data_IF_333358267204
#
_entry.id   IF_333358267204
#
_cell.length_a   1.000
_cell.length_b   1.000
_cell.length_c   1.000
_cell.angle_alpha   90.00
_cell.angle_beta   90.00
_cell.angle_gamma   90.00
#
_symmetry.space_group_name_H-M   'P 1'
#
loop_
_entity.id
_entity.type
_entity.pdbx_description
1 polymer ?
#
# COMPACT_ATOMS: atom_id res chain seq x y z
N UNK A 1 31.65 -74.90 46.16
CA UNK A 1 30.41 -75.79 45.00
C UNK A 1 29.57 -74.34 45.77
N UNK A 2 29.19 -73.38 45.19
CA UNK A 2 28.63 -72.55 45.36
C UNK A 2 28.02 -71.42 44.21
N UNK A 3 26.71 -72.11 43.39
CA UNK A 3 26.35 -71.69 42.38
C UNK A 3 25.81 -70.09 42.10
N UNK A 4 26.49 -69.24 41.14
CA UNK A 4 26.03 -67.76 40.43
C UNK A 4 24.40 -67.79 40.44
N UNK A 5 23.58 -66.99 40.35
CA UNK A 5 22.27 -66.51 40.15
C UNK A 5 22.25 -65.26 39.29
N UNK A 6 21.81 -65.77 38.38
CA UNK A 6 21.91 -64.68 37.35
C UNK A 6 20.33 -63.98 36.67
N UNK A 7 20.50 -62.30 37.57
CA UNK A 7 19.07 -61.73 37.45
C UNK A 7 18.52 -60.99 36.33
N UNK A 8 17.35 -61.77 35.19
CA UNK A 8 17.35 -61.32 33.58
C UNK A 8 15.57 -61.11 33.79
N UNK A 9 15.11 -60.17 34.54
CA UNK A 9 13.72 -59.91 34.93
C UNK A 9 13.21 -58.80 34.64
N UNK A 10 14.01 -57.82 33.92
CA UNK A 10 13.48 -56.54 34.24
C UNK A 10 13.21 -55.21 32.64
N UNK A 11 13.56 -55.83 31.37
CA UNK A 11 14.02 -55.00 30.44
C UNK A 11 12.63 -54.75 29.33
N UNK A 12 11.54 -55.70 29.61
CA UNK A 12 10.44 -55.73 28.58
C UNK A 12 9.20 -54.99 28.74
N UNK A 13 9.38 -54.19 30.05
CA UNK A 13 8.21 -52.98 30.18
C UNK A 13 8.52 -51.48 29.67
N UNK A 14 9.65 -51.40 29.22
CA UNK A 14 10.10 -50.10 29.03
C UNK A 14 9.83 -49.79 26.95
N UNK A 15 9.75 -50.75 26.70
CA UNK A 15 9.66 -50.69 25.14
C UNK A 15 8.14 -50.46 24.57
N UNK A 16 6.98 -50.34 25.69
CA UNK A 16 5.68 -49.84 24.91
C UNK A 16 5.27 -48.61 25.27
N UNK A 17 6.15 -47.77 25.95
CA UNK A 17 5.71 -46.34 26.36
C UNK A 17 6.59 -45.10 25.01
N UNK A 18 7.01 -46.03 24.09
CA UNK A 18 7.86 -45.33 22.99
C UNK A 18 6.79 -45.15 21.66
N UNK A 19 6.29 -45.97 21.21
CA UNK A 19 5.16 -46.17 20.71
C UNK A 19 3.70 -44.91 20.02
N UNK A 20 3.64 -44.65 21.44
CA UNK A 20 2.10 -43.76 21.29
C UNK A 20 2.07 -42.65 20.30
N UNK A 21 3.38 -41.83 20.48
CA UNK A 21 4.16 -40.20 19.86
C UNK A 21 3.88 -40.03 18.79
N UNK A 22 3.93 -40.47 17.81
CA UNK A 22 3.59 -40.59 16.39
C UNK A 22 2.67 -40.32 15.59
N UNK A 23 1.67 -39.18 16.55
CA UNK A 23 0.91 -38.54 15.85
C UNK A 23 1.11 -37.92 15.06
N UNK A 24 1.74 -38.13 13.67
CA UNK A 24 2.36 -37.29 12.50
C UNK A 24 0.87 -36.42 12.13
N UNK A 25 1.34 -35.60 12.62
CA UNK A 25 0.28 -34.19 11.98
C UNK A 25 1.24 -33.87 10.30
N UNK A 26 -0.09 -34.11 9.95
CA UNK A 26 0.38 -33.87 8.06
C UNK A 26 -0.37 -33.06 8.53
N UNK A 27 -0.15 -32.09 9.10
CA UNK A 27 -0.14 -30.31 8.53
C UNK A 27 -0.33 -30.37 6.71
N UNK A 28 -2.09 -30.52 5.95
CA UNK A 28 -2.12 -30.65 4.81
C UNK A 28 -1.50 -28.71 4.96
N UNK A 29 -0.35 -28.58 3.57
CA UNK A 29 -0.24 -27.51 3.06
C UNK A 29 -1.39 -27.35 2.03
N UNK A 30 -2.27 -26.56 2.63
CA UNK A 30 -3.35 -26.06 1.77
C UNK A 30 -2.96 -25.45 0.12
N UNK A 31 -2.55 -26.06 -0.88
CA UNK A 31 -2.31 -25.80 -2.04
C UNK A 31 -3.06 -24.47 -2.57
N UNK A 32 -2.53 -23.73 -3.11
CA UNK A 32 -2.85 -22.36 -3.45
C UNK A 32 -3.67 -22.33 -4.46
N UNK A 33 -5.65 -22.45 -4.54
CA UNK A 33 -6.22 -22.11 -5.38
C UNK A 33 -5.30 -21.83 -6.79
N UNK A 34 -5.34 -22.15 -8.05
CA UNK A 34 -5.57 -21.21 -8.98
C UNK A 34 -6.35 -19.71 -9.18
N UNK A 35 -7.05 -19.81 -8.87
CA UNK A 35 -8.16 -18.63 -8.86
C UNK A 35 -8.01 -17.68 -7.14
N UNK A 36 -7.17 -17.52 -6.34
CA UNK A 36 -6.38 -17.37 -5.14
C UNK A 36 -5.13 -17.00 -6.06
N UNK A 37 -4.27 -17.45 -6.56
CA UNK A 37 -3.34 -16.89 -6.97
C UNK A 37 -3.32 -15.60 -8.26
N UNK A 38 -4.41 -16.19 -8.97
CA UNK A 38 -4.64 -14.88 -9.78
C UNK A 38 -5.05 -13.36 -9.50
N UNK A 39 -5.77 -13.94 -8.19
CA UNK A 39 -6.74 -13.08 -7.41
C UNK A 39 -5.44 -12.07 -6.76
N UNK A 40 -4.53 -12.59 -5.84
CA UNK A 40 -3.30 -11.98 -5.77
C UNK A 40 -2.60 -11.35 -6.59
N UNK A 41 -2.66 -12.22 -7.44
CA UNK A 41 -1.34 -11.12 -8.76
C UNK A 41 -2.31 -9.69 -9.22
N UNK A 42 -3.52 -9.72 -9.25
CA UNK A 42 -4.01 -8.34 -9.72
C UNK A 42 -3.89 -7.82 -8.18
N UNK A 43 -3.93 -7.77 -7.12
CA UNK A 43 -4.27 -7.07 -5.65
C UNK A 43 -2.51 -6.46 -5.71
N UNK A 44 -1.34 -7.53 -5.87
CA UNK A 44 -0.14 -6.82 -6.13
C UNK A 44 0.33 -5.68 -7.18
N UNK A 45 -0.66 -6.10 -8.40
CA UNK A 45 -0.14 -5.10 -9.42
C UNK A 45 -0.73 -3.87 -8.48
N UNK A 46 -2.02 -3.52 -8.00
CA UNK A 46 -2.50 -2.38 -7.73
C UNK A 46 -2.05 -1.83 -6.27
N UNK A 47 -1.21 -2.74 -6.02
CA UNK A 47 -0.57 -2.03 -4.86
C UNK A 47 0.76 -1.68 -5.19
N UNK A 48 1.18 -2.10 -5.96
CA UNK A 48 2.34 -1.52 -6.83
C UNK A 48 2.18 0.20 -7.39
N UNK A 49 0.92 0.02 -7.95
CA UNK A 49 -0.05 1.08 -8.78
C UNK A 49 0.16 2.78 -7.06
N UNK A 50 -0.52 1.78 -6.21
CA UNK A 50 -0.62 2.91 -5.13
C UNK A 50 0.52 2.82 -4.28
N UNK A 51 1.63 2.66 -4.32
CA UNK A 51 3.15 2.80 -3.83
C UNK A 51 3.16 4.10 -5.64
N UNK A 52 3.33 3.92 -6.59
CA UNK A 52 3.23 4.99 -7.27
C UNK A 52 2.30 6.65 -6.55
N UNK A 53 1.00 5.93 -6.55
CA UNK A 53 -0.22 7.15 -6.28
C UNK A 53 0.68 7.93 -5.12
N UNK A 54 1.22 7.47 -3.90
CA UNK A 54 1.41 7.31 -2.48
C UNK A 54 3.00 8.76 -2.80
N UNK A 55 3.89 8.08 -3.67
CA UNK A 55 4.90 8.83 -3.95
C UNK A 55 4.77 10.30 -4.42
N UNK A 56 3.91 10.61 -5.34
CA UNK A 56 3.17 11.02 -6.26
C UNK A 56 2.61 12.13 -5.20
N UNK A 57 1.46 11.81 -4.25
CA UNK A 57 0.81 12.32 -3.22
C UNK A 57 2.11 12.99 -2.17
N UNK A 58 2.95 12.81 -2.35
CA UNK A 58 4.32 13.32 -1.25
C UNK A 58 5.35 14.27 -1.74
N UNK A 59 4.99 13.90 -3.09
CA UNK A 59 6.30 15.16 -3.84
C UNK A 59 5.15 16.00 -4.11
N UNK A 60 3.79 16.50 -3.62
CA UNK A 60 2.80 17.42 -4.12
C UNK A 60 2.76 18.85 -3.48
N UNK A 61 3.11 19.70 -3.64
CA UNK A 61 4.01 20.69 -3.38
C UNK A 61 2.21 21.59 -2.32
N UNK A 62 1.36 21.47 -2.88
CA UNK A 62 -0.19 22.04 -2.10
C UNK A 62 -0.16 21.36 -0.83
N UNK A 63 0.22 20.14 -0.56
CA UNK A 63 0.22 19.55 -0.20
C UNK A 63 0.89 20.23 1.63
N UNK A 64 0.21 20.39 2.91
CA UNK A 64 0.82 21.05 4.01
C UNK A 64 2.08 19.73 4.54
N UNK A 65 3.16 20.28 5.24
CA UNK A 65 3.91 19.01 5.63
C UNK A 65 3.34 18.40 6.56
N UNK A 66 2.17 18.51 7.27
CA UNK A 66 1.40 17.53 8.42
C UNK A 66 0.66 16.99 7.45
N UNK A 67 0.34 16.97 6.22
CA UNK A 67 -0.78 16.04 5.35
C UNK A 67 0.21 15.27 4.85
N UNK A 68 1.45 15.45 4.34
CA UNK A 68 2.62 14.54 4.08
C UNK A 68 2.88 13.81 5.12
N UNK A 69 3.53 14.05 6.20
CA UNK A 69 3.53 13.06 7.44
C UNK A 69 2.58 12.31 8.04
N UNK A 70 1.03 12.62 7.65
CA UNK A 70 -0.22 11.71 7.99
C UNK A 70 -0.09 10.89 7.27
N UNK A 71 -0.12 11.07 5.55
CA UNK A 71 0.32 10.29 4.35
C UNK A 71 1.17 8.97 4.40
N UNK A 72 2.38 9.42 4.71
CA UNK A 72 3.50 8.55 4.61
C UNK A 72 3.38 7.45 6.04
N UNK A 73 3.15 8.09 7.19
CA UNK A 73 2.72 7.15 8.60
C UNK A 73 1.46 6.32 8.32
N UNK A 74 0.43 6.68 7.74
CA UNK A 74 -0.83 5.71 7.03
C UNK A 74 -0.52 4.75 6.00
N UNK A 75 0.62 5.09 5.40
CA UNK A 75 0.90 4.05 4.44
C UNK A 75 1.45 2.51 4.91
N UNK A 76 2.29 2.54 6.38
CA UNK A 76 2.88 1.48 6.85
C UNK A 76 2.10 1.34 8.24
N UNK A 77 1.62 2.43 8.72
CA UNK A 77 0.65 1.66 10.18
C UNK A 77 -0.71 1.19 9.85
N UNK A 78 -1.44 0.05 10.75
CA UNK A 78 -2.35 -0.15 10.45
C UNK A 78 -3.82 1.01 10.57
N UNK A 79 -3.99 1.12 8.90
CA UNK A 79 -5.11 1.82 8.54
C UNK A 79 -5.64 1.43 7.28
N UNK A 80 -6.53 1.95 6.38
CA UNK A 80 -7.17 1.49 5.35
C UNK A 80 -6.65 2.02 4.25
N UNK A 81 -5.46 2.33 4.16
CA UNK A 81 -4.38 3.14 3.59
C UNK A 81 -3.14 2.70 3.98
N UNK A 82 -2.96 1.65 4.62
CA UNK A 82 -1.77 0.75 4.38
C UNK A 82 -1.65 -0.05 3.38
N UNK A 83 -0.26 0.00 2.28
CA UNK A 83 0.22 -0.67 1.76
C UNK A 83 1.55 -1.59 2.22
N UNK A 84 2.14 -0.86 2.89
CA UNK A 84 3.36 -1.75 3.66
C UNK A 84 3.02 -2.83 4.68
N UNK A 85 3.51 -3.47 4.88
CA UNK A 85 3.23 -4.45 6.34
C UNK A 85 3.18 -4.17 7.76
N UNK A 86 4.11 -3.28 7.58
CA UNK A 86 4.52 -2.36 8.82
C UNK A 86 5.89 -1.56 8.28
N UNK A 87 6.22 -0.79 9.84
CA UNK A 87 7.40 0.47 9.62
C UNK A 87 8.40 -0.36 9.08
N UNK A 88 8.83 -1.41 9.40
CA UNK A 88 10.09 -2.36 9.69
C UNK A 88 10.14 -3.15 7.95
N UNK A 89 9.70 -2.27 6.89
CA UNK A 89 9.60 -2.55 5.79
C UNK A 89 11.15 -1.98 5.20
N UNK A 90 12.09 -2.87 4.59
CA UNK A 90 13.62 -2.65 4.06
C UNK A 90 12.98 -2.12 2.42
N UNK A 91 13.79 -0.76 1.77
CA UNK A 91 14.01 -0.14 0.76
C UNK A 91 15.45 0.32 0.63
N UNK A 92 15.77 -0.13 -0.69
CA UNK A 92 16.54 -0.02 -1.44
C UNK A 92 16.71 1.32 -1.33
N UNK A 93 17.83 2.42 -0.87
CA UNK A 93 17.70 3.63 -1.04
C UNK A 93 17.70 4.37 -2.31
N UNK A 94 16.68 4.62 -3.16
CA UNK A 94 17.30 5.59 -4.16
C UNK A 94 16.43 7.35 -4.81
N UNK A 95 16.93 8.00 -3.19
CA UNK A 95 16.32 9.09 -2.89
C UNK A 95 17.68 10.31 -3.38
N UNK A 96 18.79 9.79 -3.42
CA UNK A 96 19.92 10.23 -3.81
C UNK A 96 20.46 9.78 -5.57
N UNK A 97 19.95 11.01 -6.53
CA UNK A 97 20.49 10.32 -7.80
C UNK A 97 21.87 9.97 -8.37
N UNK A 98 22.67 9.99 -7.86
CA UNK A 98 24.22 9.93 -7.64
C UNK A 98 24.73 8.30 -7.12
N UNK A 99 23.28 7.92 -6.42
CA UNK A 99 23.46 5.94 -6.01
C UNK A 99 23.37 5.67 -6.77
N UNK A 100 24.34 4.93 -6.86
CA UNK A 100 24.02 3.77 -7.95
C UNK A 100 23.55 2.02 -7.42
N UNK A 101 22.46 1.28 -8.28
CA UNK A 101 21.83 0.78 -8.01
C UNK A 101 22.55 -0.88 -7.18
N UNK A 102 24.48 -0.83 -6.94
CA UNK A 102 25.53 -1.58 -6.79
C UNK A 102 25.61 -0.87 -5.49
N UNK A 103 25.42 0.02 -4.77
CA UNK A 103 26.32 0.74 -4.14
C UNK A 103 26.01 -0.14 -2.51
N UNK A 104 26.70 -0.43 -1.32
CA UNK A 104 26.64 -1.61 -0.16
C UNK A 104 25.53 -0.38 0.44
N UNK A 105 24.76 -1.07 1.40
CA UNK A 105 24.28 -0.40 2.99
C UNK A 105 23.17 0.68 2.48
N UNK A 106 22.62 0.35 1.23
CA UNK A 106 21.28 1.33 0.44
C UNK A 106 20.04 1.04 1.12
N UNK A 107 19.93 -0.25 2.26
CA UNK A 107 18.80 -0.82 2.79
C UNK A 107 18.37 0.60 3.77
N UNK A 108 17.10 0.75 3.94
CA UNK A 108 16.50 1.87 4.89
C UNK A 108 15.74 1.15 5.22
N UNK A 109 14.80 1.84 6.49
CA UNK A 109 13.28 1.46 6.93
C UNK A 109 12.61 2.00 6.13
N UNK A 110 10.71 2.06 6.15
CA UNK A 110 10.53 2.44 5.11
C UNK A 110 10.22 3.94 5.82
N UNK A 111 10.13 3.99 7.01
CA UNK A 111 9.85 5.44 7.64
C UNK A 111 10.98 6.44 7.23
N UNK A 112 12.36 5.82 6.88
CA UNK A 112 13.34 6.82 7.08
C UNK A 112 13.38 6.52 4.91
N UNK A 113 13.05 6.14 4.03
CA UNK A 113 13.09 6.27 2.96
C UNK A 113 12.35 7.08 2.60
N UNK A 114 10.95 7.30 3.20
CA UNK A 114 9.81 8.16 2.70
C UNK A 114 10.03 9.73 3.76
N UNK A 115 10.96 9.31 4.39
CA UNK A 115 11.32 10.79 5.17
C UNK A 115 12.49 11.42 4.20
N UNK A 116 13.25 10.33 4.21
CA UNK A 116 14.63 10.87 2.71
C UNK A 116 13.57 11.39 1.36
N UNK A 117 12.57 10.87 0.61
CA UNK A 117 11.98 11.30 -0.09
C UNK A 117 11.30 12.59 -0.33
N UNK A 118 10.70 13.01 0.95
CA UNK A 118 9.87 13.71 1.46
C UNK A 118 10.82 15.09 1.42
N UNK A 119 12.36 15.03 2.17
CA UNK A 119 13.25 15.71 1.78
C UNK A 119 14.41 16.23 0.95
N UNK A 120 14.58 15.67 0.10
CA UNK A 120 15.54 15.55 -1.32
C UNK A 120 14.71 15.70 -2.33
N UNK A 121 13.42 15.11 -2.83
CA UNK A 121 12.86 15.19 -4.10
C UNK A 121 12.35 16.97 -3.86
N UNK A 122 12.57 17.23 -5.45
CA UNK A 122 12.17 18.29 -5.88
C UNK A 122 10.20 18.20 -6.10
N UNK A 123 9.57 19.25 -5.19
CA UNK A 123 7.74 18.86 -5.37
C UNK A 123 7.18 19.51 -6.07
N UNK A 124 6.43 19.57 -6.44
CA UNK A 124 5.58 20.09 -8.13
C UNK A 124 4.30 19.80 -8.42
N UNK A 125 3.45 21.10 -8.43
CA UNK A 125 1.78 20.94 -8.75
C UNK A 125 1.65 19.53 -9.21
N UNK A 126 2.05 19.01 -10.50
CA UNK A 126 1.61 17.63 -11.13
C UNK A 126 2.66 16.72 -10.57
N UNK A 127 2.33 15.37 -11.40
CA UNK A 127 2.78 14.37 -11.01
C UNK A 127 3.89 14.06 -11.91
N UNK A 128 4.88 13.98 -11.10
CA UNK A 128 6.06 13.69 -11.52
C UNK A 128 6.99 12.36 -11.70
N UNK A 129 6.27 11.43 -10.86
CA UNK A 129 6.74 9.56 -10.79
C UNK A 129 5.94 8.99 -11.36
N UNK A 130 6.68 8.10 -12.44
CA UNK A 130 5.95 7.20 -13.17
C UNK A 130 6.53 5.64 -13.09
N UNK A 131 5.74 4.74 -12.92
CA UNK A 131 5.99 3.29 -12.81
C UNK A 131 5.47 2.72 -14.42
N UNK A 132 6.15 2.08 -14.85
CA UNK A 132 6.00 1.51 -16.18
C UNK A 132 6.64 -0.12 -15.95
N UNK A 133 6.34 -0.61 -17.24
CA UNK A 133 6.62 -2.09 -17.43
C UNK A 133 6.17 -3.14 -16.30
N UNK A 134 4.90 -2.83 -15.52
CA UNK A 134 4.62 -3.78 -14.60
C UNK A 134 4.35 -4.99 -14.63
N UNK A 135 5.44 -6.19 -14.40
CA UNK A 135 5.21 -7.13 -14.60
C UNK A 135 4.92 -8.14 -13.16
N UNK A 136 3.92 -8.81 -12.93
CA UNK A 136 3.77 -9.51 -11.73
C UNK A 136 4.16 -11.03 -12.24
N UNK A 137 5.09 -11.65 -11.18
CA UNK A 137 5.77 -12.49 -10.97
C UNK A 137 4.28 -13.62 -10.71
N UNK A 138 5.08 -14.94 -10.75
CA UNK A 138 3.76 -16.35 -10.00
C UNK A 138 3.64 -15.84 -8.68
N UNK A 139 2.38 -16.12 -8.17
CA UNK A 139 2.42 -16.68 -6.66
C UNK A 139 3.59 -17.32 -6.02
N UNK A 140 4.34 -17.55 -5.28
CA UNK A 140 4.87 -18.81 -4.56
C UNK A 140 4.48 -18.73 -3.18
N UNK A 141 4.97 -19.93 -2.65
CA UNK A 141 3.77 -20.13 -1.38
C UNK A 141 4.99 -20.77 -0.29
N UNK A 142 5.48 -20.12 0.71
CA UNK A 142 6.95 -20.74 1.76
C UNK A 142 6.06 -20.22 3.19
N UNK A 143 6.38 -19.75 4.05
CA UNK A 143 5.63 -19.29 5.15
C UNK A 143 4.12 -19.00 4.74
N UNK A 144 3.84 -17.81 3.99
CA UNK A 144 2.87 -17.40 3.09
C UNK A 144 2.96 -16.97 2.01
N UNK A 145 1.80 -16.96 1.29
CA UNK A 145 1.84 -16.44 -0.16
C UNK A 145 2.18 -15.45 -0.63
N UNK A 146 3.44 -15.36 -1.21
CA UNK A 146 3.89 -14.30 -2.22
C UNK A 146 4.33 -14.25 -3.20
N UNK A 147 4.62 -12.84 -3.88
CA UNK A 147 4.57 -12.00 -5.40
C UNK A 147 5.93 -11.59 -5.32
N UNK A 148 6.36 -11.37 -6.16
CA UNK A 148 7.46 -10.40 -6.64
C UNK A 148 6.98 -9.57 -7.92
N UNK A 149 6.86 -8.56 -8.13
CA UNK A 149 6.68 -7.72 -9.03
C UNK A 149 7.53 -6.82 -9.44
N UNK A 150 7.61 -6.64 -10.79
CA UNK A 150 8.94 -6.19 -11.61
C UNK A 150 8.44 -4.92 -12.16
N UNK A 151 9.43 -3.67 -12.15
CA UNK A 151 8.68 -2.64 -12.61
C UNK A 151 10.13 -1.62 -13.28
N UNK A 152 9.80 -0.42 -13.83
CA UNK A 152 11.02 0.62 -14.15
C UNK A 152 9.92 1.69 -13.13
N UNK A 153 10.77 2.45 -12.53
CA UNK A 153 10.40 3.68 -11.76
C UNK A 153 11.28 4.90 -12.39
N UNK A 154 10.12 6.19 -12.70
CA UNK A 154 10.93 7.07 -13.27
C UNK A 154 10.46 8.14 -12.26
N UNK A 155 11.46 9.11 -12.04
CA UNK A 155 11.38 10.34 -11.14
C UNK A 155 11.69 11.24 -12.51
N UNK A 156 10.67 11.95 -12.95
CA UNK A 156 11.06 12.90 -13.76
C UNK A 156 11.75 14.28 -13.28
N UNK A 157 11.62 15.17 -11.96
CA UNK A 157 11.99 15.91 -10.98
C UNK A 157 13.47 15.45 -11.21
N UNK A 158 14.10 16.29 -10.05
CA UNK A 158 15.24 16.78 -9.84
C UNK A 158 15.49 16.27 -8.33
N UNK A 159 16.92 16.18 -7.74
CA UNK A 159 17.04 16.33 -6.12
C UNK A 159 17.06 17.85 -5.85
N UNK A 160 16.42 18.36 -4.63
CA UNK A 160 16.42 19.56 -4.27
C UNK A 160 18.16 20.02 -3.17
N UNK A 161 19.06 18.65 -3.17
CA UNK A 161 20.10 19.13 -2.90
C UNK A 161 21.02 20.23 -3.81
N UNK A 162 20.80 19.52 -5.17
CA UNK A 162 22.03 19.93 -6.44
C UNK A 162 21.24 19.79 -7.56
N UNK A 163 19.76 19.67 -7.82
CA UNK A 163 19.19 20.06 -8.80
C UNK A 163 19.82 18.62 -10.29
N UNK A 164 20.39 17.48 -9.41
CA UNK A 164 20.56 16.26 -10.04
C UNK A 164 19.40 15.69 -11.10
N UNK A 165 19.15 15.40 -12.14
CA UNK A 165 18.31 14.62 -12.14
C UNK A 165 18.67 13.10 -11.85
N UNK A 166 16.93 12.66 -11.72
CA UNK A 166 17.01 11.23 -11.65
C UNK A 166 17.03 10.28 -12.59
N UNK A 167 17.85 8.83 -12.62
CA UNK A 167 18.01 8.18 -13.61
C UNK A 167 16.36 7.32 -13.40
N UNK A 168 16.04 6.53 -14.65
CA UNK A 168 15.08 5.62 -14.63
C UNK A 168 15.92 4.29 -13.38
N UNK A 169 15.27 3.81 -12.86
CA UNK A 169 15.14 2.98 -12.40
C UNK A 169 14.45 1.49 -12.03
N UNK A 170 15.36 0.19 -12.29
CA UNK A 170 14.25 -0.96 -12.53
C UNK A 170 14.33 -1.35 -11.01
N UNK A 171 12.97 -1.85 -10.56
CA UNK A 171 12.84 -2.21 -9.24
C UNK A 171 12.15 -3.18 -9.43
N UNK A 172 11.80 -4.20 -8.27
CA UNK A 172 11.39 -5.54 -7.85
C UNK A 172 10.79 -5.05 -6.45
N UNK A 173 9.17 -5.39 -5.94
CA UNK A 173 8.76 -5.49 -4.88
C UNK A 173 8.52 -6.80 -4.82
N UNK A 174 8.54 -6.84 -3.12
CA UNK A 174 8.15 -8.11 -2.94
C UNK A 174 6.56 -7.68 -2.33
N UNK A 175 5.53 -8.52 -2.49
CA UNK A 175 4.25 -8.77 -1.98
C UNK A 175 3.85 -9.82 -0.91
N UNK A 176 3.39 -9.61 0.09
CA UNK A 176 2.78 -10.80 1.17
C UNK A 176 1.25 -10.79 1.18
N UNK A 177 0.78 -11.74 0.81
CA UNK A 177 -0.83 -11.70 0.49
C UNK A 177 -1.20 -12.95 1.82
N UNK A 178 -1.71 -12.17 2.69
CA UNK A 178 -2.70 -12.60 3.80
C UNK A 178 -4.34 -13.09 3.65
N UNK A 179 -4.81 -13.89 4.02
CA UNK A 179 -6.02 -13.80 4.28
C UNK A 179 -6.66 -13.10 5.32
N UNK A 180 -7.79 -12.66 5.07
CA UNK A 180 -8.56 -11.98 5.56
C UNK A 180 -10.10 -12.09 5.36
N UNK A 181 -11.05 -13.33 6.37
CA UNK A 181 -11.94 -14.18 5.98
C UNK A 181 -12.08 -14.69 4.60
N UNK A 182 -12.68 -14.27 3.77
CA UNK A 182 -12.97 -15.08 2.71
C UNK A 182 -12.05 -14.04 1.35
N UNK A 183 -11.19 -12.83 1.56
CA UNK A 183 -10.66 -12.05 0.78
C UNK A 183 -9.20 -11.90 0.90
N UNK A 184 -8.18 -12.05 0.08
CA UNK A 184 -6.96 -11.58 0.11
C UNK A 184 -6.44 -10.22 0.23
N UNK A 185 -5.81 -10.00 1.47
CA UNK A 185 -4.97 -8.66 1.56
C UNK A 185 -3.79 -8.49 1.19
N UNK A 186 -3.34 -7.86 0.32
CA UNK A 186 -1.94 -8.00 -0.42
C UNK A 186 -1.21 -6.10 0.39
N UNK A 187 0.37 -6.71 1.10
CA UNK A 187 1.18 -5.89 1.85
C UNK A 187 2.24 -6.02 1.02
N UNK A 188 3.16 -4.64 0.90
CA UNK A 188 4.27 -4.38 0.76
C UNK A 188 5.07 -5.09 2.25
N UNK A 189 6.56 -5.85 1.59
CA UNK A 189 7.20 -6.56 2.27
C UNK A 189 8.94 -5.68 2.19
N UNK A 190 9.17 -5.99 1.08
CA UNK A 190 10.82 -5.33 0.31
C UNK A 190 10.16 -4.60 -0.73
N UNK A 191 11.28 -3.44 -0.96
CA UNK A 191 11.37 -2.64 -2.28
C UNK A 191 12.95 -2.35 -2.81
N UNK A 192 13.50 -2.99 -3.51
CA UNK A 192 14.68 -3.55 -4.28
C UNK A 192 15.10 -3.29 -5.60
N UNK A 193 16.09 -2.99 -5.65
CA UNK A 193 16.58 -2.76 -7.38
C UNK A 193 16.44 -3.68 -7.94
N UNK A 194 16.05 -4.15 -9.10
CA UNK A 194 16.66 -5.36 -9.70
C UNK A 194 17.34 -6.00 -10.46
N UNK A 195 18.10 -6.26 -8.92
CA UNK A 195 19.07 -7.63 -9.70
C UNK A 195 18.96 -9.38 -9.51
N UNK A 196 19.79 -9.90 -10.32
CA UNK A 196 19.58 -11.28 -10.06
C UNK A 196 19.25 -12.30 -8.81
N UNK A 197 19.99 -11.57 -7.86
CA UNK A 197 20.16 -12.13 -6.26
C UNK A 197 18.59 -11.48 -5.82
N UNK A 198 18.30 -10.21 -6.10
CA UNK A 198 17.12 -10.12 -5.57
C UNK A 198 15.33 -10.33 -6.18
N UNK A 199 15.81 -11.05 -7.84
CA UNK A 199 14.86 -11.62 -8.40
C UNK A 199 14.99 -12.99 -7.73
N UNK A 200 16.08 -13.65 -7.23
CA UNK A 200 15.89 -14.99 -6.43
C UNK A 200 15.97 -15.17 -5.32
N UNK A 201 16.06 -14.33 -4.14
CA UNK A 201 15.84 -14.08 -2.42
C UNK A 201 15.17 -14.28 -2.03
N UNK A 202 14.57 -15.07 -1.11
CA UNK A 202 14.04 -16.04 -0.23
C UNK A 202 13.24 -14.42 0.36
N UNK A 203 11.56 -15.01 0.64
CA UNK A 203 10.79 -13.74 1.03
C UNK A 203 11.33 -12.97 2.60
N UNK A 204 11.00 -12.00 2.81
CA UNK A 204 11.86 -11.31 3.86
C UNK A 204 10.49 -11.00 4.48
N UNK A 205 10.87 -11.29 5.91
CA UNK A 205 9.44 -10.94 6.96
C UNK A 205 10.00 -9.57 7.53
N UNK A 206 9.63 -8.40 6.91
CA UNK A 206 9.99 -7.14 7.83
C UNK A 206 9.54 -7.47 9.48
N UNK A 207 10.51 -6.99 10.24
CA UNK A 207 10.49 -7.24 11.73
C UNK A 207 9.79 -5.35 12.28
N UNK A 208 8.53 -5.55 12.61
CA UNK A 208 8.11 -4.18 13.25
C UNK A 208 9.00 -3.08 14.33
N UNK A 209 8.82 -2.28 14.35
CA UNK A 209 9.29 -1.38 15.34
C UNK A 209 8.60 -1.77 16.72
N UNK A 210 8.86 -1.19 17.95
CA UNK A 210 8.36 -1.37 19.41
C UNK A 210 7.06 -0.57 19.49
N UNK A 211 7.10 0.39 18.44
CA UNK A 211 6.14 1.69 18.14
C UNK A 211 4.87 1.27 18.04
N UNK A 212 5.57 0.36 17.08
CA UNK A 212 4.09 -0.80 16.13
C UNK A 212 3.68 -1.40 16.55
N UNK A 213 3.87 -2.83 17.30
CA UNK A 213 3.91 -3.31 18.11
C UNK A 213 2.91 -3.17 19.16
N UNK A 214 2.92 -1.68 19.92
CA UNK A 214 2.87 -1.11 20.81
C UNK A 214 0.91 -0.76 20.45
N UNK A 215 1.02 -0.30 19.21
CA UNK A 215 -0.33 0.13 18.57
C UNK A 215 -1.35 -0.86 18.12
N UNK A 216 -0.92 -2.13 17.61
CA UNK A 216 -1.46 -3.13 17.12
C UNK A 216 -2.33 -3.72 18.86
N UNK A 217 -1.44 -3.97 20.05
CA UNK A 217 -1.56 -4.87 20.94
C UNK A 217 -3.09 -3.52 21.66
N UNK A 218 -3.37 -2.18 21.22
CA UNK A 218 -3.79 -1.64 21.77
C UNK A 218 -5.48 -1.98 21.34
N UNK A 219 -5.20 -2.24 19.88
CA UNK A 219 -6.86 -2.72 19.08
C UNK A 219 -7.44 -4.49 19.59
N UNK A 220 -6.73 -5.28 20.19
CA UNK A 220 -7.32 -6.18 20.58
C UNK A 220 -8.18 -5.34 21.79
N UNK A 221 -9.74 -5.90 21.70
CA UNK A 221 -10.49 -5.49 22.83
C UNK A 221 -9.89 -6.20 24.04
N UNK A 222 -9.18 -5.31 24.82
CA UNK A 222 -9.37 -6.08 26.13
C UNK A 222 -10.60 -6.59 26.68
N UNK A 223 -10.80 -7.94 26.40
CA UNK A 223 -11.79 -8.56 27.55
C UNK A 223 -11.50 -8.88 29.11
N UNK A 224 -12.15 -7.46 29.58
CA UNK A 224 -12.18 -7.46 30.70
C UNK A 224 -12.84 -8.51 31.73
N UNK A 225 -11.63 -9.25 32.16
CA UNK A 225 -12.07 -10.32 33.04
C UNK A 225 -12.89 -9.59 34.00
N UNK A 226 -13.94 -9.89 34.44
CA UNK A 226 -15.00 -9.49 35.54
C UNK A 226 -14.19 -9.59 36.74
N UNK A 227 -13.64 -8.59 37.35
CA UNK A 227 -13.13 -8.53 38.64
C UNK A 227 -14.33 -7.87 39.65
N UNK A 228 -14.84 -9.11 40.25
CA UNK A 228 -16.23 -9.21 41.01
C UNK A 228 -15.90 -8.70 42.38
N UNK A 229 -15.01 -7.39 42.28
CA UNK A 229 -14.88 -6.34 43.55
C UNK A 229 -16.18 -5.52 43.46
N UNK A 230 -16.98 -5.52 44.01
CA UNK A 230 -17.96 -4.55 44.73
C UNK A 230 -17.31 -3.28 45.00
N UNK A 231 -17.96 -2.34 44.59
CA UNK A 231 -17.72 -0.70 44.77
C UNK A 231 -18.38 -0.27 46.06
N UNK A 232 -17.64 -0.25 47.51
CA UNK A 232 -18.29 0.72 48.48
C UNK A 232 -18.12 2.06 47.87
N UNK A 233 -19.14 2.32 47.42
CA UNK A 233 -19.46 3.90 47.25
C UNK A 233 -19.67 4.76 48.22
N UNK A 234 -19.28 6.20 48.88
CA UNK A 234 -19.29 6.66 49.21
C UNK A 234 -20.14 7.76 48.96
N UNK A 235 -21.09 8.66 49.47
CA UNK A 235 -21.89 9.64 48.94
C UNK A 235 -21.32 10.46 48.20
N UNK A 236 -20.36 11.13 48.78
CA UNK A 236 -19.81 12.49 48.01
C UNK A 236 -19.20 12.57 46.95
N UNK A 237 -18.60 11.81 46.74
CA UNK A 237 -17.90 11.67 45.08
C UNK A 237 -19.02 11.27 43.50
N UNK A 238 -20.48 11.34 44.02
CA UNK A 238 -21.22 10.98 43.30
C UNK A 238 -21.04 12.84 42.38
N UNK A 239 -21.84 13.60 42.94
CA UNK A 239 -22.09 14.90 42.69
C UNK A 239 -21.18 15.51 41.72
N UNK A 240 -19.60 15.66 42.38
CA UNK A 240 -18.69 16.37 40.86
C UNK A 240 -18.20 15.19 39.83
N UNK A 241 -18.63 14.23 39.80
CA UNK A 241 -18.75 13.27 38.91
C UNK A 241 -19.55 13.37 37.76
N UNK A 242 -20.70 13.20 37.96
CA UNK A 242 -22.07 13.91 37.55
C UNK A 242 -21.88 15.32 36.81
N UNK A 243 -21.48 16.31 37.32
CA UNK A 243 -21.02 17.96 36.44
C UNK A 243 -19.66 17.23 35.81
N UNK A 244 -18.80 16.68 36.10
CA UNK A 244 -17.84 16.36 35.29
C UNK A 244 -18.07 15.25 34.02
N UNK A 245 -18.98 14.35 33.92
CA UNK A 245 -19.49 14.12 32.83
C UNK A 245 -20.50 14.76 31.95
N UNK A 246 -21.32 15.68 32.44
CA UNK A 246 -22.08 16.02 31.86
C UNK A 246 -21.21 17.39 31.12
N UNK A 247 -20.06 18.11 31.43
CA UNK A 247 -19.37 18.82 30.50
C UNK A 247 -18.39 18.58 29.78
N UNK A 248 -17.84 16.75 29.68
CA UNK A 248 -16.85 16.10 28.80
C UNK A 248 -18.11 16.16 27.63
N UNK A 249 -19.44 15.44 28.09
CA UNK A 249 -19.90 14.98 27.24
C UNK A 249 -20.49 15.90 26.29
N UNK A 250 -21.08 17.02 26.62
CA UNK A 250 -20.64 18.09 25.56
C UNK A 250 -20.01 19.02 24.63
N UNK A 251 -18.65 18.51 25.23
CA UNK A 251 -17.77 18.72 24.19
C UNK A 251 -17.45 17.62 23.51
N UNK A 252 -17.01 17.07 23.84
CA UNK A 252 -17.47 15.16 22.95
C UNK A 252 -18.63 15.81 21.86
N UNK A 253 -20.01 16.01 22.09
CA UNK A 253 -21.00 16.34 21.20
C UNK A 253 -20.51 16.95 19.99
N UNK A 254 -20.47 18.37 20.75
CA UNK A 254 -20.05 19.16 19.52
C UNK A 254 -18.52 19.34 18.53
N UNK A 255 -17.87 18.23 19.24
CA UNK A 255 -16.13 17.44 18.48
C UNK A 255 -16.70 16.51 17.46
N UNK A 256 -17.75 16.02 17.44
CA UNK A 256 -18.53 14.86 16.94
C UNK A 256 -19.26 15.02 15.74
N UNK A 257 -20.02 16.79 15.93
CA UNK A 257 -21.03 17.16 15.29
C UNK A 257 -20.19 18.12 14.15
N UNK A 258 -18.90 18.69 14.43
CA UNK A 258 -17.91 19.51 13.79
C UNK A 258 -17.57 17.93 12.62
N UNK A 259 -16.84 17.00 13.27
CA UNK A 259 -16.48 15.59 12.79
C UNK A 259 -17.09 15.41 11.08
N UNK A 260 -18.85 15.56 11.79
CA UNK A 260 -19.89 15.14 10.81
C UNK A 260 -19.87 16.12 9.53
N UNK A 261 -19.87 17.05 10.09
CA UNK A 261 -19.75 18.74 8.78
C UNK A 261 -18.73 18.11 7.75
N UNK A 262 -17.28 17.73 8.30
CA UNK A 262 -16.11 17.90 7.89
C UNK A 262 -16.08 16.29 6.96
N UNK A 263 -16.69 15.33 7.67
CA UNK A 263 -16.56 14.07 6.96
C UNK A 263 -17.90 14.50 5.91
N UNK A 264 -18.91 14.55 5.97
CA UNK A 264 -20.22 15.15 5.05
C UNK A 264 -19.31 15.92 3.42
N UNK A 265 -18.40 16.72 3.78
CA UNK A 265 -17.79 17.48 3.08
C UNK A 265 -17.11 16.52 2.07
N UNK A 266 -16.26 15.99 3.00
CA UNK A 266 -15.28 14.71 2.79
C UNK A 266 -16.00 13.86 1.39
N UNK A 267 -16.99 13.02 1.91
CA UNK A 267 -17.44 12.23 1.54
C UNK A 267 -18.44 12.15 -0.05
N UNK A 268 -18.77 14.03 0.19
CA UNK A 268 -19.65 14.69 -0.94
C UNK A 268 -18.57 14.65 -2.23
N UNK A 269 -16.91 15.37 -1.82
CA UNK A 269 -15.77 14.75 -2.80
C UNK A 269 -15.44 13.72 -3.22
N UNK A 270 -15.56 12.69 -1.95
CA UNK A 270 -15.48 11.27 -2.36
C UNK A 270 -16.33 10.67 -3.96
N UNK A 271 -17.89 10.62 -3.40
CA UNK A 271 -18.71 10.26 -4.29
C UNK A 271 -18.93 11.00 -5.88
N UNK A 272 -18.44 12.43 -5.77
CA UNK A 272 -18.54 12.45 -7.19
C UNK A 272 -17.16 11.81 -7.78
N UNK A 273 -16.07 11.88 -6.79
CA UNK A 273 -14.92 11.05 -7.72
C UNK A 273 -15.09 9.32 -8.46
N UNK A 274 -15.79 8.75 -7.08
CA UNK A 274 -16.62 7.64 -7.71
C UNK A 274 -17.42 7.40 -8.30
N UNK A 275 -18.70 8.31 -8.23
CA UNK A 275 -19.41 8.78 -10.37
C UNK A 275 -18.90 8.73 -11.17
N UNK A 276 -17.88 9.41 -11.28
CA UNK A 276 -16.98 9.71 -12.55
C UNK A 276 -16.16 8.48 -12.79
N UNK A 277 -15.56 7.93 -11.99
CA UNK A 277 -15.45 6.83 -12.14
C UNK A 277 -15.76 5.61 -12.33
N UNK A 278 -17.11 5.07 -11.87
CA UNK A 278 -17.70 4.22 -12.44
C UNK A 278 -18.35 4.21 -14.03
N UNK A 279 -18.86 5.95 -14.07
CA UNK A 279 -19.12 6.36 -15.39
C UNK A 279 -18.16 6.29 -16.56
N UNK A 280 -16.66 6.43 -16.28
CA UNK A 280 -15.86 6.20 -17.51
C UNK A 280 -15.36 4.69 -17.43
N UNK A 281 -15.76 4.05 -15.88
CA UNK A 281 -15.30 2.18 -16.42
C UNK A 281 -16.30 1.83 -17.11
N UNK A 282 -17.71 2.22 -17.20
CA UNK A 282 -18.47 1.47 -18.03
C UNK A 282 -18.75 2.07 -19.30
N UNK A 283 -17.54 3.18 -19.42
CA UNK A 283 -17.68 3.95 -21.45
C UNK A 283 -16.25 2.89 -21.98
N UNK A 284 -15.47 2.90 -20.88
CA UNK A 284 -13.99 2.06 -21.30
C UNK A 284 -14.64 0.88 -21.43
N UNK A 285 -15.27 0.27 -20.53
CA UNK A 285 -15.81 -1.84 -20.65
C UNK A 285 -16.45 -1.71 -21.89
N UNK A 286 -17.53 -1.05 -22.71
CA UNK A 286 -18.00 -1.12 -23.84
C UNK A 286 -17.40 -0.63 -25.13
N UNK A 287 -16.71 0.19 -25.13
CA UNK A 287 -15.25 0.23 -26.10
C UNK A 287 -14.52 -0.58 -26.28
N UNK A 288 -13.69 -1.46 -24.71
CA UNK A 288 -13.14 -2.64 -24.73
C UNK A 288 -13.59 -3.73 -25.22
N UNK A 289 -15.00 -3.64 -25.83
CA UNK A 289 -15.70 -5.14 -25.92
C UNK A 289 -15.96 -4.80 -27.55
N UNK A 290 -16.02 -3.55 -28.25
CA UNK A 290 -16.30 -3.30 -29.58
C UNK A 290 -15.37 -3.89 -30.40
N UNK A 291 -14.06 -2.96 -30.06
CA UNK A 291 -12.63 -3.29 -29.97
C UNK A 291 -12.49 -4.38 -30.25
N UNK A 292 -12.60 -5.76 -29.20
CA UNK A 292 -12.30 -6.86 -28.84
C UNK A 292 -13.05 -7.91 -30.42
N UNK A 293 -14.53 -7.44 -30.93
CA UNK A 293 -15.05 -8.19 -31.80
C UNK A 293 -14.47 -7.19 -32.87
N UNK A 294 -14.25 -6.02 -32.87
CA UNK A 294 -13.66 -5.60 -34.46
C UNK A 294 -12.37 -6.29 -34.54
N UNK A 295 -11.70 -6.89 -33.39
CA UNK A 295 -10.36 -7.75 -34.22
C UNK A 295 -10.90 -9.10 -34.68
N UNK A 296 -11.49 -9.54 -33.85
CA UNK A 296 -12.26 -10.92 -34.07
C UNK A 296 -12.65 -11.42 -35.23
N UNK A 297 -13.02 -10.01 -36.38
CA UNK A 297 -13.81 -10.20 -37.77
C UNK A 297 -12.31 -10.29 -38.50
N UNK A 298 -11.71 -11.47 -38.73
CA UNK A 298 -10.36 -11.22 -39.39
C UNK A 298 -10.34 -11.01 -41.02
N UNK A 299 -11.39 -9.79 -41.74
CA UNK A 299 -11.67 -9.61 -42.95
C UNK A 299 -11.09 -7.95 -43.22
N UNK A 300 -10.51 -7.33 -41.84
CA UNK A 300 -10.02 -5.87 -41.89
C UNK A 300 -8.63 -5.36 -42.19
N UNK A 301 -7.92 -6.46 -42.80
CA UNK A 301 -6.61 -6.04 -42.92
C UNK A 301 -5.44 -6.02 -44.13
N UNK A 302 -6.21 -5.41 -44.93
CA UNK A 302 -5.69 -5.38 -46.22
C UNK A 302 -6.05 -3.87 -46.64
N UNK A 303 -4.89 -3.03 -46.37
CA UNK A 303 -4.36 -1.67 -47.80
C UNK A 303 -4.81 -0.86 -46.24
N UNK A 304 -3.69 -0.29 -46.69
CA UNK A 304 -3.36 1.16 -46.52
C UNK A 304 -2.09 1.42 -46.65
N UNK A 305 -1.22 1.07 -47.55
CA UNK A 305 0.46 1.74 -47.41
C UNK A 305 0.61 2.23 -49.02
N UNK A 306 0.16 3.21 -48.96
CA UNK A 306 0.69 4.36 -49.93
C UNK A 306 1.89 5.32 -49.36
N UNK A 307 3.25 4.91 -49.83
CA UNK A 307 4.48 5.87 -50.16
C UNK A 307 3.96 7.38 -50.22
N UNK A 308 4.74 8.02 -48.78
CA UNK A 308 4.32 9.70 -49.70
C UNK A 308 3.80 10.91 -48.68
N UNK A 309 2.90 10.78 -47.23
CA UNK A 309 2.37 11.45 -46.45
C UNK A 309 3.28 11.30 -45.21
N UNK A 310 4.20 12.89 -45.05
CA UNK A 310 3.99 12.65 -43.70
C UNK A 310 3.08 13.25 -42.46
N UNK A 311 2.85 12.30 -42.06
CA UNK A 311 1.44 12.78 -40.59
C UNK A 311 2.35 13.34 -39.47
N UNK A 312 2.45 14.54 -39.10
CA UNK A 312 2.89 15.16 -38.05
C UNK A 312 2.11 15.37 -36.94
N UNK A 313 1.81 14.46 -35.87
CA UNK A 313 1.55 14.36 -34.51
C UNK A 313 1.27 15.37 -33.89
N UNK A 314 0.75 16.77 -34.54
CA UNK A 314 0.06 17.75 -33.25
C UNK A 314 -0.78 17.57 -32.43
N UNK A 315 -0.23 17.79 -30.80
CA UNK A 315 -1.05 17.77 -29.73
C UNK A 315 -2.30 18.72 -29.84
N UNK A 316 -3.30 17.89 -30.08
CA UNK A 316 -4.63 19.14 -29.35
C UNK A 316 -4.38 18.96 -27.46
N UNK A 317 -4.58 20.43 -27.83
CA UNK A 317 -5.18 21.43 -26.08
C UNK A 317 -6.41 21.38 -26.15
N UNK A 318 -6.89 20.46 -25.26
CA UNK A 318 -8.31 20.58 -24.73
C UNK A 318 -8.60 21.68 -23.98
N UNK A 319 -8.97 22.70 -24.31
CA UNK A 319 -9.62 24.07 -23.45
C UNK A 319 -10.24 23.91 -23.21
N UNK A 320 -10.71 24.10 -21.54
CA UNK A 320 -11.73 24.27 -20.56
C UNK A 320 -12.31 25.85 -20.51
N UNK A 321 -13.10 25.93 -21.72
CA UNK A 321 -14.11 27.19 -21.63
C UNK A 321 -14.35 27.79 -20.56
N UNK A 322 -13.98 28.81 -19.79
CA UNK A 322 -14.56 29.57 -18.56
C UNK A 322 -15.08 31.05 -19.50
N UNK A 323 -16.10 31.18 -19.49
CA UNK A 323 -16.73 32.17 -19.86
C UNK A 323 -16.69 32.89 -18.23
N UNK A 324 -15.18 33.76 -18.37
CA UNK A 324 -15.81 35.05 -17.78
C UNK A 324 -15.89 36.54 -18.35
N UNK A 325 -17.71 36.20 -18.94
CA UNK A 325 -18.04 38.48 -19.24
C UNK A 325 -18.55 39.11 -17.78
N UNK A 326 -16.99 40.04 -17.67
CA UNK A 326 -17.75 41.23 -17.17
C UNK A 326 -16.10 42.24 -16.42
N UNK A 327 -15.53 43.50 -16.75
CA UNK A 327 -14.76 44.29 -16.50
C UNK A 327 -13.75 44.33 -17.64
N UNK A 328 -13.93 45.18 -18.30
CA UNK A 328 -13.09 45.96 -18.64
C UNK A 328 -12.89 47.02 -19.97
N UNK A 329 -14.21 48.03 -19.90
CA UNK A 329 -14.42 48.76 -21.17
C UNK A 329 -13.14 50.42 -20.75
N UNK A 330 -11.88 50.38 -21.16
CA UNK A 330 -11.39 51.34 -21.07
C UNK A 330 -11.53 52.00 -22.59
N UNK A 331 -12.25 52.61 -23.21
CA UNK A 331 -12.04 53.53 -24.34
C UNK A 331 -11.48 54.86 -24.14
N UNK A 332 -10.10 54.62 -24.81
CA UNK A 332 -9.66 55.80 -25.46
C UNK A 332 -10.49 56.89 -26.04
N UNK A 333 -10.17 58.06 -25.31
CA UNK A 333 -11.09 59.20 -26.26
C UNK A 333 -9.80 59.88 -26.41
N UNK A 334 -9.40 59.80 -28.17
CA UNK A 334 -8.30 61.43 -28.76
C UNK A 334 -9.54 62.04 -29.63
N UNK A 335 -9.03 63.00 -29.49
CA UNK A 335 -9.24 64.15 -30.35
C UNK A 335 -10.53 65.36 -30.27
N UNK A 336 -10.27 66.41 -29.98
CA UNK A 336 -10.22 67.76 -30.47
C UNK A 336 -9.61 68.80 -29.16
#
# INVERSE_FOLDING_TARGET
MIHAMKNSTNLKWKLLIVAGLLSVCQGFAQTLSRKDADEIRVLARERVKGLNDLLNAIANEDLSNYERRYLMMNSYMPSNDQIFINDGVIVEDDTDPKVKATAPGLDTPIEKYLSNFDLFYTKTETNTIEFSNIVVGDVKMDKYPYVKVFYTQQFKGKSNRDNTPYPPVSRVAELRADKSGNDWIVFLTSLAFNSTENAKAAPVTPKASAAFDSLQKKKEPLVAQPTDKKPVASPEATRQTEQISKQVSQVNQAQIQQARKWGAIKLGAGVAAIAFGAVTYSMLNKDYKDYKNKIADAEGFTSYAKPGVFISIGVAAVGVGVSLSSIFDFKTARGK
#
